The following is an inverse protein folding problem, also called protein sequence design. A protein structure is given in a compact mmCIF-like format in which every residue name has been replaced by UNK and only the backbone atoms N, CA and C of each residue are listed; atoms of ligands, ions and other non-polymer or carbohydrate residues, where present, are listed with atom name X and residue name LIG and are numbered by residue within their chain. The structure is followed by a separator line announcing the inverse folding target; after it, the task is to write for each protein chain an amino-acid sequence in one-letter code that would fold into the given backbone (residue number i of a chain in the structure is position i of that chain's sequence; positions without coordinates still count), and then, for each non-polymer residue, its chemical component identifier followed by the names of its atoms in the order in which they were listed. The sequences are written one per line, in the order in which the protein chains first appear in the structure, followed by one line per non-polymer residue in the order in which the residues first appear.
data_IF_676810183027
#
_entry.id   IF_676810183027
#
_cell.length_a   1.000
_cell.length_b   1.000
_cell.length_c   1.000
_cell.angle_alpha   90.00
_cell.angle_beta   90.00
_cell.angle_gamma   90.00
#
_symmetry.space_group_name_H-M   'P 1'
#
loop_
_entity.id
_entity.type
_entity.pdbx_description
1 polymer ?
#
# COMPACT_ATOMS: atom_id res chain seq x y z
N UNK A 1 -15.31 -99.06 -24.77
CA UNK A 1 -15.91 -98.19 -23.72
C UNK A 1 -14.73 -98.10 -23.19
N UNK A 2 -14.15 -97.26 -23.56
CA UNK A 2 -13.11 -95.82 -22.62
C UNK A 2 -12.07 -96.45 -22.04
N UNK A 3 -10.63 -96.05 -22.75
CA UNK A 3 -9.62 -95.95 -22.40
C UNK A 3 -9.03 -94.90 -21.31
N UNK A 4 -8.15 -94.62 -20.43
CA UNK A 4 -7.05 -93.23 -20.14
C UNK A 4 -5.91 -93.85 -20.80
N UNK A 5 -5.60 -92.52 -21.56
CA UNK A 5 -4.25 -92.14 -21.73
C UNK A 5 -3.28 -92.10 -20.65
N UNK A 6 -1.94 -92.26 -20.74
CA UNK A 6 -1.05 -91.93 -20.02
C UNK A 6 -0.34 -90.43 -20.48
N UNK A 7 -0.87 -89.95 -20.26
CA UNK A 7 0.46 -88.05 -20.33
C UNK A 7 2.00 -88.04 -20.27
N UNK A 8 3.23 -88.29 -21.01
CA UNK A 8 4.17 -87.54 -21.06
C UNK A 8 4.19 -85.61 -20.85
N UNK A 9 5.19 -85.71 -19.30
CA UNK A 9 5.28 -84.09 -18.55
C UNK A 9 6.97 -84.05 -18.81
N UNK A 10 6.69 -82.68 -20.06
CA UNK A 10 8.50 -82.08 -20.24
C UNK A 10 7.82 -80.90 -19.20
N UNK A 11 8.96 -80.95 -18.61
CA UNK A 11 8.86 -79.49 -17.81
C UNK A 11 9.47 -78.09 -19.18
N UNK A 12 9.31 -76.95 -18.48
CA UNK A 12 9.29 -76.35 -19.38
C UNK A 12 10.86 -75.42 -18.60
N UNK A 13 11.71 -74.66 -19.38
CA UNK A 13 12.79 -73.95 -19.23
C UNK A 13 12.09 -72.42 -19.45
N UNK A 14 12.06 -71.75 -18.22
CA UNK A 14 11.68 -70.56 -18.82
C UNK A 14 13.49 -69.61 -18.94
N UNK A 15 13.15 -68.42 -20.22
CA UNK A 15 14.42 -67.53 -20.27
C UNK A 15 14.08 -66.76 -19.14
N UNK A 16 15.51 -66.18 -18.62
CA UNK A 16 15.84 -64.94 -17.68
C UNK A 16 15.12 -63.47 -18.50
N UNK A 17 14.72 -62.89 -18.57
CA UNK A 17 14.24 -61.61 -18.39
C UNK A 17 15.15 -60.08 -17.72
N UNK A 18 16.25 -59.67 -18.39
CA UNK A 18 16.91 -58.56 -17.86
C UNK A 18 15.85 -57.18 -17.83
N UNK A 19 15.20 -57.14 -16.92
CA UNK A 19 14.94 -55.39 -16.68
C UNK A 19 15.87 -54.23 -16.39
N UNK A 20 16.06 -54.00 -17.73
CA UNK A 20 16.70 -52.72 -17.06
C UNK A 20 15.86 -51.38 -16.53
N UNK A 21 16.52 -51.60 -15.49
CA UNK A 21 15.71 -50.09 -14.43
C UNK A 21 16.14 -48.98 -14.38
N UNK A 22 15.03 -48.15 -15.99
CA UNK A 22 15.63 -46.48 -15.54
C UNK A 22 15.31 -46.24 -14.25
N UNK A 23 16.25 -45.89 -13.55
CA UNK A 23 15.98 -44.38 -12.73
C UNK A 23 15.56 -43.35 -12.60
N UNK A 24 14.11 -42.88 -13.00
CA UNK A 24 13.87 -41.38 -13.06
C UNK A 24 14.57 -40.93 -11.62
N UNK A 25 15.74 -40.11 -11.41
CA UNK A 25 15.93 -39.27 -10.22
C UNK A 25 14.79 -38.18 -10.61
N UNK A 26 13.40 -38.06 -10.62
CA UNK A 26 12.93 -37.07 -10.26
C UNK A 26 13.78 -35.87 -9.07
N UNK A 27 14.24 -34.92 -9.50
CA UNK A 27 15.19 -34.05 -9.05
C UNK A 27 13.55 -33.02 -8.57
N UNK A 28 12.96 -33.49 -7.83
CA UNK A 28 12.15 -32.46 -7.10
C UNK A 28 12.73 -31.78 -6.01
N UNK A 29 13.57 -30.62 -6.63
CA UNK A 29 13.84 -29.72 -6.11
C UNK A 29 12.45 -28.47 -5.39
N UNK A 30 12.26 -28.61 -4.24
CA UNK A 30 11.55 -28.13 -3.60
C UNK A 30 12.15 -26.42 -3.67
N UNK A 31 10.91 -26.15 -4.37
CA UNK A 31 10.72 -24.29 -4.65
C UNK A 31 10.15 -23.95 -3.29
N UNK A 32 10.86 -23.51 -2.36
CA UNK A 32 10.62 -22.97 -0.93
C UNK A 32 10.70 -21.66 -1.88
N UNK A 33 9.12 -21.42 -1.37
CA UNK A 33 8.98 -19.95 -1.93
C UNK A 33 9.92 -18.80 -0.91
N UNK A 34 11.25 -18.60 -1.35
CA UNK A 34 11.89 -17.40 -0.64
C UNK A 34 11.06 -16.41 -0.31
N UNK A 35 10.89 -16.58 1.25
CA UNK A 35 10.39 -15.10 1.96
C UNK A 35 10.58 -14.13 1.61
N UNK A 36 10.66 -13.50 0.45
CA UNK A 36 11.17 -12.18 0.01
C UNK A 36 10.24 -11.46 1.29
N UNK A 37 11.36 -10.77 2.29
CA UNK A 37 12.09 -9.64 3.28
C UNK A 37 10.99 -8.65 3.15
N UNK A 38 10.23 -7.98 3.38
CA UNK A 38 9.82 -6.68 2.67
C UNK A 38 11.25 -5.09 2.87
N UNK A 39 11.49 -5.27 2.37
CA UNK A 39 13.57 -4.27 2.07
C UNK A 39 12.98 -3.63 1.02
N UNK A 40 12.42 -2.38 0.90
CA UNK A 40 12.15 -1.21 -0.12
C UNK A 40 13.64 -1.07 -0.57
N UNK A 41 14.04 -0.32 -1.62
CA UNK A 41 15.12 0.31 -1.53
C UNK A 41 15.50 1.22 -1.26
N UNK A 42 16.64 1.71 -0.82
CA UNK A 42 16.74 3.11 -0.31
C UNK A 42 17.54 3.78 -1.09
N UNK A 43 16.66 4.92 -1.12
CA UNK A 43 16.85 6.11 -2.41
C UNK A 43 17.38 7.24 -1.74
N UNK A 44 17.89 7.31 -0.74
CA UNK A 44 19.16 8.45 0.17
C UNK A 44 18.09 9.29 0.70
N UNK A 45 18.54 9.81 1.65
CA UNK A 45 17.72 11.16 2.26
C UNK A 45 17.24 12.72 1.58
N UNK A 46 16.16 13.05 1.30
CA UNK A 46 15.63 14.07 0.89
C UNK A 46 16.21 15.41 1.90
N UNK A 47 16.74 16.39 0.80
CA UNK A 47 17.58 17.47 1.20
C UNK A 47 16.08 18.35 1.96
N UNK A 48 16.51 19.00 3.28
CA UNK A 48 15.82 19.86 4.16
C UNK A 48 15.33 21.33 3.36
N UNK A 49 13.65 20.87 3.37
CA UNK A 49 12.92 22.03 2.69
C UNK A 49 12.23 22.83 3.95
N UNK A 50 13.11 24.56 3.72
CA UNK A 50 12.84 25.00 5.17
C UNK A 50 11.52 25.97 4.65
N UNK A 51 10.94 25.48 5.90
CA UNK A 51 9.17 26.73 5.52
C UNK A 51 9.25 27.80 5.64
N UNK A 52 8.08 27.89 4.78
CA UNK A 52 8.35 29.49 4.26
C UNK A 52 7.27 30.40 5.66
N UNK A 53 7.49 31.08 6.63
CA UNK A 53 6.63 31.25 7.73
C UNK A 53 7.48 32.02 8.03
N UNK A 54 7.26 33.35 7.02
CA UNK A 54 7.17 34.84 7.58
C UNK A 54 5.83 35.80 8.06
N UNK A 55 5.62 35.59 9.08
CA UNK A 55 4.72 36.45 9.46
C UNK A 55 5.08 36.66 11.27
N UNK A 56 6.91 37.56 11.32
CA UNK A 56 7.28 38.05 12.58
C UNK A 56 6.28 39.47 13.00
N UNK A 57 5.62 39.56 13.97
CA UNK A 57 5.38 40.80 14.78
C UNK A 57 6.12 40.77 15.94
N UNK A 58 6.69 42.03 16.42
CA UNK A 58 7.82 42.13 17.26
C UNK A 58 6.78 41.94 18.37
N UNK A 59 7.05 41.34 19.87
CA UNK A 59 6.81 40.32 21.05
C UNK A 59 6.39 42.06 22.23
N UNK A 60 7.30 43.06 21.69
CA UNK A 60 7.73 44.19 22.75
C UNK A 60 6.10 44.86 22.97
N UNK A 61 5.05 44.56 22.24
CA UNK A 61 4.04 45.29 22.67
C UNK A 61 2.61 44.72 23.05
N UNK A 62 2.98 43.65 23.66
CA UNK A 62 1.83 42.98 24.09
C UNK A 62 1.48 43.28 25.47
N UNK A 63 0.51 44.18 25.87
CA UNK A 63 0.18 43.97 27.52
C UNK A 63 -0.32 43.06 27.84
N UNK A 64 -0.37 42.62 28.94
CA UNK A 64 -0.50 41.57 30.11
C UNK A 64 -2.15 40.99 29.87
N UNK A 65 -2.56 40.09 28.80
CA UNK A 65 -3.79 39.03 29.42
C UNK A 65 -4.07 38.30 29.78
N UNK A 66 -4.04 38.42 31.38
CA UNK A 66 -4.56 37.77 32.39
C UNK A 66 -5.62 36.33 31.92
N UNK A 67 -5.39 35.93 31.27
CA UNK A 67 -6.12 34.79 30.14
C UNK A 67 -5.51 33.32 30.52
N UNK A 68 -5.32 32.47 30.04
CA UNK A 68 -4.68 31.09 30.11
C UNK A 68 -4.77 31.31 28.78
N UNK A 69 -4.03 31.27 28.05
CA UNK A 69 -3.68 31.44 26.35
C UNK A 69 -3.09 29.96 26.26
N UNK A 70 -3.67 29.13 26.67
CA UNK A 70 -3.15 27.25 25.97
C UNK A 70 -4.35 26.83 26.31
N UNK A 71 -5.20 26.77 25.51
CA UNK A 71 -6.39 25.91 25.17
C UNK A 71 -6.50 25.35 23.49
N UNK A 72 -5.75 24.94 23.23
CA UNK A 72 -5.06 24.17 22.30
C UNK A 72 -5.34 23.31 21.55
N UNK A 73 -6.84 22.85 21.89
CA UNK A 73 -7.14 21.57 21.34
C UNK A 73 -8.47 22.17 19.83
N UNK A 74 -7.09 22.07 19.27
CA UNK A 74 -8.01 22.78 17.77
C UNK A 74 -7.96 21.95 16.63
N UNK A 75 -7.08 20.03 16.92
CA UNK A 75 -6.82 19.11 15.86
C UNK A 75 -7.36 17.89 16.62
N UNK A 76 -8.09 17.76 17.52
CA UNK A 76 -8.75 16.69 17.85
C UNK A 76 -10.51 16.67 17.36
N UNK A 77 -10.64 15.12 16.87
CA UNK A 77 -11.92 14.64 16.45
C UNK A 77 -12.79 14.17 17.99
N UNK A 78 -11.81 14.17 19.13
CA UNK A 78 -12.09 13.44 19.99
C UNK A 78 -13.39 13.89 21.41
N UNK A 79 -14.15 13.48 21.57
CA UNK A 79 -14.74 13.60 22.71
C UNK A 79 -14.34 12.98 24.01
N UNK A 80 -13.37 11.92 24.04
CA UNK A 80 -12.52 11.78 24.69
C UNK A 80 -11.04 11.79 24.27
N UNK A 81 -9.59 12.38 24.23
CA UNK A 81 -8.40 12.08 23.60
C UNK A 81 -8.05 10.59 24.21
N UNK A 82 -8.07 9.31 23.77
CA UNK A 82 -6.85 8.72 24.32
C UNK A 82 -5.83 8.76 24.01
N UNK A 83 -5.00 9.16 24.83
CA UNK A 83 -3.43 9.47 24.80
C UNK A 83 -3.13 8.26 24.18
N UNK A 84 -2.87 7.26 24.04
CA UNK A 84 -2.65 5.81 23.46
C UNK A 84 -3.17 5.55 22.00
N UNK A 85 -4.04 6.22 21.81
CA UNK A 85 -4.58 6.09 20.22
C UNK A 85 -3.52 6.74 19.38
N UNK A 86 -2.64 5.63 18.01
CA UNK A 86 -2.45 6.24 17.30
C UNK A 86 -3.01 7.12 16.25
N UNK A 87 -1.93 8.13 15.74
CA UNK A 87 -2.93 9.20 15.23
C UNK A 87 -2.89 8.81 13.69
N UNK A 88 -3.60 9.71 12.77
CA UNK A 88 -3.81 9.15 11.36
C UNK A 88 -2.15 9.07 10.62
N UNK A 89 -2.39 8.23 9.81
CA UNK A 89 -1.34 7.63 9.31
C UNK A 89 -0.78 7.46 8.00
N UNK A 90 -0.34 7.18 7.15
CA UNK A 90 -0.34 6.85 5.95
C UNK A 90 0.45 5.72 6.17
N UNK A 91 0.70 4.76 5.45
CA UNK A 91 1.04 3.44 4.77
C UNK A 91 1.89 3.52 3.89
N UNK A 92 3.16 4.79 3.73
CA UNK A 92 3.80 4.94 2.89
C UNK A 92 5.26 4.64 3.11
N UNK A 93 6.19 4.65 1.91
CA UNK A 93 7.82 4.87 2.65
C UNK A 93 8.09 6.04 3.74
N UNK A 94 9.24 6.11 4.03
CA UNK A 94 9.68 6.75 5.40
C UNK A 94 10.36 7.95 4.58
N UNK A 95 10.18 8.11 3.12
CA UNK A 95 10.80 9.15 2.61
C UNK A 95 9.39 9.83 1.88
N UNK A 96 8.66 8.98 1.86
CA UNK A 96 6.91 9.17 1.13
C UNK A 96 6.70 9.54 -0.14
N UNK A 97 7.83 8.77 -0.55
CA UNK A 97 8.15 9.19 -2.51
C UNK A 97 7.87 7.60 -2.53
N UNK A 98 6.46 7.08 -2.84
CA UNK A 98 5.89 6.19 -3.06
C UNK A 98 5.76 6.12 -4.96
N UNK A 99 5.91 4.98 -5.39
CA UNK A 99 5.83 4.17 -7.04
C UNK A 99 4.96 3.67 -6.78
N UNK A 100 3.77 3.44 -8.23
CA UNK A 100 2.85 2.77 -8.70
C UNK A 100 3.11 2.38 -10.14
N UNK A 101 2.41 1.17 -10.55
CA UNK A 101 2.36 0.88 -12.00
C UNK A 101 0.45 1.15 -12.40
N UNK A 102 -0.46 1.43 -11.51
CA UNK A 102 -1.48 1.45 -11.85
C UNK A 102 -1.85 2.98 -12.54
N UNK A 103 -2.78 3.13 -12.97
CA UNK A 103 -3.72 4.34 -13.44
C UNK A 103 -4.57 5.00 -12.16
N UNK A 104 -5.10 3.90 -11.75
CA UNK A 104 -5.85 4.03 -10.30
C UNK A 104 -5.50 3.21 -9.40
N UNK A 105 -4.44 4.06 -8.65
CA UNK A 105 -3.98 3.37 -7.71
C UNK A 105 -4.92 3.14 -6.10
N UNK A 106 -4.46 2.34 -5.61
CA UNK A 106 -4.79 2.03 -4.43
C UNK A 106 -3.93 2.78 -3.00
N UNK A 107 -4.40 3.34 -2.34
CA UNK A 107 -3.60 3.80 -0.92
C UNK A 107 -4.14 3.31 0.17
N UNK A 108 -3.33 3.27 1.21
CA UNK A 108 -3.48 3.03 2.82
C UNK A 108 -3.17 3.69 3.53
N UNK A 109 -4.08 4.32 4.88
CA UNK A 109 -4.13 4.99 5.98
C UNK A 109 -4.83 4.32 6.90
N UNK A 110 -3.60 4.28 8.30
CA UNK A 110 -4.20 4.00 9.29
C UNK A 110 -5.23 5.33 9.74
N UNK A 111 -6.50 4.38 9.97
CA UNK A 111 -7.38 6.00 10.75
C UNK A 111 -7.48 5.50 12.16
N UNK A 112 -7.43 6.73 13.27
CA UNK A 112 -7.97 6.20 14.65
C UNK A 112 -9.53 5.86 14.63
N UNK A 113 -9.70 5.60 15.69
CA UNK A 113 -11.08 5.73 16.32
C UNK A 113 -11.08 7.41 16.19
N UNK A 114 -12.94 7.23 15.41
CA UNK A 114 -13.40 8.72 15.10
C UNK A 114 -14.94 8.77 15.72
N UNK A 115 -15.43 10.03 15.95
CA UNK A 115 -16.73 10.10 15.97
C UNK A 115 -17.50 9.56 14.65
N UNK A 116 -18.92 9.19 14.91
CA UNK A 116 -19.60 8.73 13.98
C UNK A 116 -20.00 9.76 12.52
N UNK A 117 -20.18 10.66 12.82
CA UNK A 117 -19.90 11.69 12.26
C UNK A 117 -19.14 12.15 11.20
N UNK A 118 -17.64 11.83 11.69
CA UNK A 118 -16.50 12.50 11.22
C UNK A 118 -16.57 11.25 9.66
N UNK A 119 -15.56 12.42 9.16
CA UNK A 119 -15.32 11.58 7.31
C UNK A 119 -14.00 12.08 7.05
N UNK A 120 -13.25 11.36 6.64
CA UNK A 120 -12.30 11.24 5.51
C UNK A 120 -12.11 12.70 4.13
N UNK A 121 -12.17 12.91 4.39
CA UNK A 121 -11.04 13.88 2.71
C UNK A 121 -9.75 13.32 2.31
N UNK A 122 -10.03 12.09 0.74
CA UNK A 122 -9.32 12.09 -0.09
C UNK A 122 -8.99 12.77 -1.24
N UNK A 123 -7.94 13.38 -1.37
CA UNK A 123 -7.61 13.85 -2.47
C UNK A 123 -5.83 13.52 -3.30
N UNK A 124 -6.26 13.36 -4.45
CA UNK A 124 -4.88 13.89 -5.49
C UNK A 124 -4.60 14.86 -6.08
N UNK A 125 -3.49 15.44 -5.98
CA UNK A 125 -3.27 16.48 -7.23
C UNK A 125 -1.95 15.98 -7.77
N UNK A 126 -1.56 17.05 -9.17
CA UNK A 126 -0.79 16.16 -10.39
C UNK A 126 0.30 18.25 -10.04
N UNK A 127 1.14 17.63 -9.79
CA UNK A 127 2.33 18.79 -10.11
C UNK A 127 2.36 19.09 -11.12
N UNK A 128 2.21 20.63 -11.42
CA UNK A 128 2.63 20.78 -13.04
C UNK A 128 3.32 22.12 -12.84
N UNK A 129 4.21 22.29 -13.71
CA UNK A 129 5.88 22.99 -14.03
C UNK A 129 5.03 24.05 -14.59
N UNK A 130 4.75 25.20 -14.76
CA UNK A 130 4.19 26.71 -15.76
C UNK A 130 5.30 27.36 -15.87
N UNK A 131 5.00 26.79 -17.33
CA UNK A 131 6.43 27.59 -18.17
C UNK A 131 6.39 29.33 -17.99
N UNK A 132 7.02 29.75 -17.31
CA UNK A 132 6.82 31.18 -17.30
C UNK A 132 8.37 31.80 -16.88
N UNK A 133 8.86 32.68 -17.81
CA UNK A 133 10.24 32.90 -17.62
C UNK A 133 10.60 33.82 -16.10
N UNK A 134 11.36 33.31 -15.63
CA UNK A 134 11.85 33.65 -14.71
C UNK A 134 11.57 33.16 -13.37
N UNK A 135 10.85 32.38 -12.88
CA UNK A 135 10.56 31.30 -12.24
C UNK A 135 10.27 30.12 -12.25
N UNK A 136 10.34 29.08 -12.32
CA UNK A 136 8.95 27.78 -11.98
C UNK A 136 8.22 27.82 -10.94
N UNK A 137 6.70 28.20 -11.88
CA UNK A 137 6.14 28.28 -10.85
C UNK A 137 5.04 26.91 -10.74
N UNK A 138 5.33 26.04 -9.67
CA UNK A 138 4.88 24.78 -9.20
C UNK A 138 3.52 24.94 -8.54
N UNK A 139 2.52 24.32 -9.20
CA UNK A 139 0.85 24.52 -9.04
C UNK A 139 0.62 22.95 -8.86
N UNK A 140 -0.22 23.21 -7.63
CA UNK A 140 -0.99 21.70 -7.58
C UNK A 140 -2.22 21.74 -8.01
N UNK A 141 -2.45 21.07 -9.52
CA UNK A 141 -3.78 20.96 -10.38
C UNK A 141 -4.31 19.70 -9.86
N UNK A 142 -5.71 19.86 -9.35
CA UNK A 142 -6.41 18.74 -8.76
C UNK A 142 -6.88 18.14 -9.57
N UNK A 143 -7.03 16.66 -9.43
CA UNK A 143 -6.89 15.34 -10.07
C UNK A 143 -8.21 14.46 -9.64
N UNK A 144 -7.87 14.61 -8.12
CA UNK A 144 -9.67 14.31 -7.27
C UNK A 144 -9.75 14.73 -6.29
N UNK A 145 -10.77 15.11 -5.64
CA UNK A 145 -11.14 15.35 -4.37
C UNK A 145 -12.72 14.36 -3.94
N UNK A 146 -12.64 13.21 -2.45
CA UNK A 146 -13.91 12.91 -2.10
C UNK A 146 -13.73 12.80 -0.65
N UNK A 147 -14.77 12.02 -0.23
CA UNK A 147 -15.30 11.74 1.04
C UNK A 147 -15.53 10.26 1.07
N UNK A 148 -14.71 9.81 2.28
CA UNK A 148 -14.48 8.20 2.65
C UNK A 148 -15.12 8.32 4.12
N UNK A 149 -16.19 7.18 4.23
CA UNK A 149 -16.41 6.93 5.84
C UNK A 149 -15.41 6.46 6.40
N UNK A 150 -14.93 6.48 7.34
CA UNK A 150 -14.16 5.78 8.50
C UNK A 150 -14.68 5.02 9.38
N UNK A 151 -14.10 3.84 9.44
CA UNK A 151 -14.40 2.95 10.39
C UNK A 151 -14.45 3.28 12.03
N UNK A 152 -15.89 2.94 12.66
CA UNK A 152 -16.37 3.15 13.75
C UNK A 152 -14.50 3.27 15.11
N UNK A 153 -14.34 1.96 14.90
CA UNK A 153 -13.40 1.54 15.91
C UNK A 153 -12.12 1.77 15.00
N UNK A 154 -11.87 2.84 14.43
CA UNK A 154 -10.63 2.85 13.39
C UNK A 154 -10.19 1.88 12.88
N UNK A 155 -9.11 2.09 12.22
CA UNK A 155 -8.25 0.81 11.63
C UNK A 155 -7.50 1.44 10.45
N UNK A 156 -7.08 0.64 9.35
CA UNK A 156 -6.29 0.66 8.10
C UNK A 156 -7.23 0.62 7.19
N UNK A 157 -7.33 1.42 6.32
CA UNK A 157 -8.41 2.22 5.20
C UNK A 157 -8.02 2.12 4.18
N UNK A 158 -8.12 1.20 3.17
CA UNK A 158 -7.89 1.08 1.34
C UNK A 158 -8.67 2.83 0.50
N UNK A 159 -7.48 3.44 0.11
CA UNK A 159 -8.07 4.64 -0.30
C UNK A 159 -8.08 4.22 -1.68
N UNK A 160 -9.08 3.98 -2.69
CA UNK A 160 -8.58 3.98 -4.16
C UNK A 160 -9.15 5.28 -5.05
N UNK A 161 -7.59 5.68 -5.96
CA UNK A 161 -8.24 6.49 -6.75
C UNK A 161 -9.66 6.18 -7.38
N UNK A 162 -11.05 6.79 -7.44
CA UNK A 162 -12.00 5.88 -8.34
C UNK A 162 -11.34 6.43 -10.37
N UNK A 163 -12.24 5.66 -10.99
CA UNK A 163 -12.31 6.29 -12.81
C UNK A 163 -13.82 7.24 -12.17
N UNK A 164 -14.72 7.58 -11.69
CA UNK A 164 -15.48 8.35 -11.73
C UNK A 164 -16.14 8.89 -10.14
N UNK A 165 -16.24 10.14 -10.20
CA UNK A 165 -16.22 10.98 -8.97
C UNK A 165 -17.80 10.62 -8.05
N UNK A 166 -18.35 10.99 -7.29
CA UNK A 166 -19.60 10.84 -6.32
C UNK A 166 -20.68 11.74 -7.87
N UNK A 167 -20.31 12.68 -8.33
CA UNK A 167 -21.30 13.36 -9.17
C UNK A 167 -21.55 12.44 -10.77
N UNK A 168 -20.47 11.57 -10.98
CA UNK A 168 -20.58 10.59 -11.83
C UNK A 168 -19.54 11.27 -13.11
N UNK A 169 -18.54 11.98 -12.81
CA UNK A 169 -17.59 13.27 -13.84
C UNK A 169 -16.43 11.74 -13.82
N UNK A 170 -15.76 11.21 -14.87
CA UNK A 170 -14.53 10.70 -14.91
C UNK A 170 -13.33 11.49 -14.45
N UNK A 171 -12.62 11.02 -13.62
CA UNK A 171 -11.37 11.04 -13.26
C UNK A 171 -10.29 10.94 -13.80
N UNK A 172 -9.55 11.80 -13.83
CA UNK A 172 -8.15 11.76 -14.87
C UNK A 172 -7.33 10.34 -14.46
N UNK A 173 -7.11 9.56 -15.25
CA UNK A 173 -5.64 8.21 -14.48
C UNK A 173 -4.10 8.83 -14.73
N UNK A 174 -4.10 8.43 -13.61
CA UNK A 174 -2.10 9.09 -13.54
C UNK A 174 -1.46 8.43 -14.58
N UNK A 175 -0.61 9.63 -14.99
CA UNK A 175 -0.22 9.62 -16.56
C UNK A 175 1.89 9.34 -15.97
N UNK A 176 2.12 8.45 -17.01
CA UNK A 176 3.32 7.84 -16.72
C UNK A 176 4.50 8.77 -16.61
N UNK A 177 5.14 8.91 -15.67
CA UNK A 177 6.51 10.00 -15.40
C UNK A 177 5.93 11.45 -14.55
N UNK A 178 5.03 11.06 -14.37
CA UNK A 178 3.91 12.80 -13.99
C UNK A 178 4.05 12.25 -12.06
N UNK A 179 4.62 14.05 -11.56
CA UNK A 179 4.68 13.81 -10.22
C UNK A 179 2.96 13.72 -9.22
N UNK A 180 2.30 13.04 -8.49
CA UNK A 180 0.94 13.56 -7.69
C UNK A 180 1.88 13.47 -6.23
N UNK A 181 0.69 14.40 -5.67
CA UNK A 181 0.19 14.37 -4.28
C UNK A 181 -0.84 13.94 -4.40
N UNK A 182 -0.79 13.01 -2.95
CA UNK A 182 -2.02 12.73 -2.31
C UNK A 182 -2.39 12.81 -1.08
N UNK A 183 -3.28 13.40 -0.27
CA UNK A 183 -3.31 13.52 1.29
C UNK A 183 -4.98 12.66 1.96
N UNK A 184 -5.20 12.79 2.92
CA UNK A 184 -6.18 12.40 3.80
C UNK A 184 -5.94 13.41 4.71
N UNK A 185 -7.46 13.44 4.74
CA UNK A 185 -7.85 15.04 6.42
C UNK A 185 -8.75 14.35 6.80
N UNK A 186 -9.09 14.43 8.05
CA UNK A 186 -9.92 14.14 8.60
C UNK A 186 -11.26 15.49 9.42
N UNK A 187 -12.22 15.33 8.30
CA UNK A 187 -13.38 16.30 8.75
C UNK A 187 -13.84 15.83 10.37
N UNK A 188 -14.00 16.61 10.79
CA UNK A 188 -14.77 15.96 12.65
C UNK A 188 -15.99 16.95 12.31
N UNK A 189 -16.51 17.91 11.83
CA UNK A 189 -17.90 18.03 11.09
C UNK A 189 -17.69 18.02 9.86
N UNK A 190 -18.40 17.89 8.74
CA UNK A 190 -18.20 17.44 7.80
C UNK A 190 -18.73 18.67 6.95
N UNK A 191 -20.26 19.40 7.80
CA UNK A 191 -20.86 20.82 7.44
C UNK A 191 -20.05 21.97 7.76
N UNK A 192 -18.95 21.60 8.86
CA UNK A 192 -18.40 23.01 9.05
C UNK A 192 -17.08 22.84 9.16
N UNK A 193 -16.01 22.35 8.36
CA UNK A 193 -14.56 22.12 8.43
C UNK A 193 -14.00 22.83 9.05
N UNK A 194 -13.85 23.00 10.15
CA UNK A 194 -12.96 23.89 10.70
C UNK A 194 -11.78 23.14 11.68
N UNK A 195 -11.81 21.78 11.04
CA UNK A 195 -10.57 21.34 11.56
C UNK A 195 -9.21 21.67 11.45
N UNK A 196 -8.38 22.00 11.78
CA UNK A 196 -6.99 22.46 11.45
C UNK A 196 -6.15 21.98 12.31
N UNK A 197 -4.79 21.17 12.12
CA UNK A 197 -4.10 20.62 12.88
C UNK A 197 -2.84 19.55 12.23
N UNK A 198 -1.83 19.30 12.96
CA UNK A 198 -0.91 18.46 11.99
C UNK A 198 -1.36 16.91 12.18
N UNK A 199 -2.16 16.52 13.26
CA UNK A 199 -2.56 15.61 13.13
C UNK A 199 -4.04 14.77 12.39
N UNK A 200 -4.41 15.57 11.95
CA UNK A 200 -5.42 15.64 11.51
C UNK A 200 -5.37 15.33 9.78
N UNK A 201 -4.19 16.11 8.84
CA UNK A 201 -3.67 16.01 8.01
C UNK A 201 -2.88 15.34 7.70
N UNK A 202 -2.68 13.84 6.54
CA UNK A 202 -1.21 13.82 6.11
C UNK A 202 -1.28 13.50 4.45
N UNK A 203 -0.51 14.44 4.06
CA UNK A 203 0.41 13.53 2.57
C UNK A 203 1.68 12.84 2.49
N UNK A 204 1.75 12.66 0.86
CA UNK A 204 2.44 11.45 0.42
C UNK A 204 2.50 11.89 -0.96
N UNK A 205 3.71 11.72 -1.43
CA UNK A 205 3.91 11.56 -3.01
C UNK A 205 3.54 10.02 -3.72
N UNK A 206 3.10 10.93 -5.34
CA UNK A 206 3.18 9.06 -5.91
C UNK A 206 3.66 9.42 -7.51
N UNK A 207 4.50 8.86 -7.92
CA UNK A 207 4.90 8.75 -9.47
C UNK A 207 4.08 7.39 -10.01
N UNK A 208 3.94 7.23 -10.78
CA UNK A 208 3.28 6.36 -12.09
C UNK A 208 4.27 5.95 -12.90
N UNK A 209 4.97 4.87 -12.75
CA UNK A 209 5.81 4.40 -13.95
C UNK A 209 5.66 2.96 -14.58
N UNK A 210 5.86 3.11 -15.60
CA UNK A 210 5.64 1.93 -16.82
C UNK A 210 7.02 0.96 -16.67
N UNK A 211 6.01 -0.38 -16.68
CA UNK A 211 6.90 -1.43 -16.26
C UNK A 211 7.62 -1.96 -17.46
N UNK A 212 8.88 -2.58 -17.19
CA UNK A 212 9.59 -3.42 -18.12
C UNK A 212 8.68 -4.55 -18.89
N UNK A 213 8.95 -4.27 -20.24
CA UNK A 213 7.70 -6.03 -20.81
C UNK A 213 8.43 -7.13 -19.98
N UNK A 214 9.41 -7.02 -19.37
CA UNK A 214 10.14 -8.39 -18.91
C UNK A 214 9.61 -8.33 -17.45
N UNK A 215 9.31 -7.31 -16.68
CA UNK A 215 8.60 -7.11 -15.17
C UNK A 215 6.94 -7.53 -15.70
N UNK A 216 7.27 -6.44 -16.74
CA UNK A 216 5.42 -7.41 -16.25
C UNK A 216 4.61 -8.59 -17.19
N UNK A 217 6.12 -9.29 -17.67
CA UNK A 217 5.13 -10.97 -17.81
C UNK A 217 5.41 -11.38 -16.36
N UNK A 218 6.39 -11.39 -15.90
CA UNK A 218 7.11 -11.91 -14.33
C UNK A 218 6.02 -11.51 -13.36
N UNK A 219 5.31 -10.72 -13.46
CA UNK A 219 4.44 -10.25 -12.25
C UNK A 219 2.96 -11.46 -12.92
N UNK A 220 2.99 -10.91 -14.43
CA UNK A 220 1.66 -12.07 -14.74
C UNK A 220 1.68 -13.54 -14.57
N UNK A 221 2.88 -13.68 -14.89
CA UNK A 221 2.82 -15.59 -14.42
C UNK A 221 3.17 -15.73 -13.02
N UNK A 222 3.31 -14.54 -12.03
CA UNK A 222 3.21 -14.33 -10.57
C UNK A 222 2.59 -15.08 -9.74
N UNK A 223 2.27 -15.68 -9.03
CA UNK A 223 1.21 -15.78 -8.42
C UNK A 223 1.42 -14.75 -7.13
N UNK A 224 -0.36 -14.57 -6.81
CA UNK A 224 -0.79 -13.12 -5.92
C UNK A 224 0.48 -13.37 -4.76
N UNK A 225 1.31 -14.26 -4.19
CA UNK A 225 2.24 -14.13 -2.72
C UNK A 225 3.53 -13.56 -3.38
N UNK A 226 3.70 -14.30 -4.70
CA UNK A 226 4.87 -13.50 -5.02
C UNK A 226 4.92 -12.27 -5.79
N UNK A 227 3.95 -11.99 -6.33
CA UNK A 227 3.96 -10.52 -6.85
C UNK A 227 4.43 -9.49 -5.66
N UNK A 228 3.61 -9.86 -4.33
CA UNK A 228 4.14 -8.93 -3.36
C UNK A 228 5.08 -9.22 -3.45
N UNK A 229 5.92 -9.98 -3.26
CA UNK A 229 7.61 -9.98 -3.18
C UNK A 229 8.26 -8.99 -4.45
N UNK A 230 8.23 -9.44 -5.63
CA UNK A 230 8.58 -8.88 -6.91
C UNK A 230 8.02 -7.28 -6.70
N UNK A 231 7.14 -6.57 -6.30
CA UNK A 231 6.64 -5.63 -6.35
C UNK A 231 7.22 -4.59 -4.89
N UNK A 232 7.37 -5.12 -4.00
CA UNK A 232 8.48 -4.94 -2.64
C UNK A 232 9.66 -4.50 -3.50
N UNK A 233 10.23 -5.80 -3.58
CA UNK A 233 11.83 -5.41 -3.93
C UNK A 233 11.91 -4.93 -5.05
N UNK A 234 11.06 -4.20 -5.75
CA UNK A 234 11.42 -2.99 -6.60
C UNK A 234 10.94 -1.35 -6.63
N UNK A 235 10.38 -1.90 -4.66
CA UNK A 235 10.19 -0.33 -4.50
C UNK A 235 8.58 0.47 -5.17
N UNK A 236 7.75 -1.06 -5.78
CA UNK A 236 6.57 -0.47 -6.49
C UNK A 236 5.73 -0.49 -4.93
N UNK A 237 5.90 0.67 -4.33
CA UNK A 237 5.51 0.77 -3.00
C UNK A 237 3.40 0.41 -2.67
N UNK A 238 2.82 1.01 -3.53
CA UNK A 238 1.48 1.14 -3.39
C UNK A 238 0.83 -0.49 -3.89
N UNK A 239 1.24 -0.83 -4.98
CA UNK A 239 0.56 -1.73 -5.67
C UNK A 239 1.27 -3.10 -4.91
N UNK A 240 2.47 -3.20 -4.21
CA UNK A 240 2.87 -4.02 -3.22
C UNK A 240 1.83 -4.55 -1.93
N UNK A 241 1.17 -3.34 -1.28
CA UNK A 241 0.63 -2.87 -0.25
C UNK A 241 -0.57 -3.41 -0.23
N UNK A 242 -1.18 -3.15 -1.67
CA UNK A 242 -2.71 -3.40 -2.45
C UNK A 242 -2.29 -5.37 -2.55
N UNK A 243 -1.46 -5.79 -3.25
CA UNK A 243 -1.18 -7.40 -3.51
C UNK A 243 -1.46 -7.88 -2.15
N UNK A 244 -0.73 -7.63 -0.93
CA UNK A 244 -0.70 -7.86 0.12
C UNK A 244 -2.17 -7.84 0.90
N UNK A 245 -3.15 -6.70 0.58
CA UNK A 245 -4.06 -6.54 0.97
C UNK A 245 -5.19 -7.23 0.79
N UNK A 246 -4.97 -7.54 -0.66
CA UNK A 246 -5.98 -8.57 -1.30
C UNK A 246 -5.34 -10.18 -1.20
N UNK A 247 -4.30 -10.51 -0.79
CA UNK A 247 -3.48 -12.12 -0.21
C UNK A 247 -4.38 -12.19 1.15
N UNK A 248 -4.67 -11.41 1.71
CA UNK A 248 -5.13 -11.24 3.22
C UNK A 248 -6.55 -11.25 3.48
N UNK A 249 -7.66 -10.54 2.65
CA UNK A 249 -8.74 -10.94 2.48
C UNK A 249 -9.15 -12.34 1.43
N UNK A 250 -8.38 -13.01 1.08
CA UNK A 250 -8.57 -14.17 0.44
C UNK A 250 -9.37 -15.32 1.46
N UNK A 251 -8.19 -15.51 2.73
CA UNK A 251 -8.51 -16.71 3.89
C UNK A 251 -8.38 -18.09 2.82
N UNK A 252 -7.50 -18.22 2.35
CA UNK A 252 -6.72 -19.14 1.55
C UNK A 252 -5.27 -19.59 1.62
N UNK A 253 -4.88 -20.76 1.86
CA UNK A 253 -3.21 -21.15 1.78
C UNK A 253 -2.03 -20.19 2.43
N UNK A 254 -1.94 -20.46 3.58
CA UNK A 254 -0.59 -20.08 4.84
C UNK A 254 -1.18 -18.61 5.23
N UNK A 255 -2.44 -18.39 6.13
CA UNK A 255 -2.85 -17.45 6.72
C UNK A 255 -1.37 -16.88 7.38
N UNK A 256 -0.81 -17.89 7.97
CA UNK A 256 0.17 -17.51 9.30
C UNK A 256 1.23 -16.56 8.62
N UNK A 257 1.91 -16.59 7.25
CA UNK A 257 2.60 -15.95 6.77
C UNK A 257 2.02 -14.52 5.95
N UNK A 258 0.94 -14.78 5.24
CA UNK A 258 0.42 -13.51 5.27
C UNK A 258 -0.01 -12.32 6.32
N UNK A 259 -0.29 -12.46 7.62
CA UNK A 259 -0.46 -11.57 8.56
C UNK A 259 1.29 -11.41 8.89
N UNK A 260 1.96 -12.36 9.06
CA UNK A 260 3.76 -12.04 9.38
C UNK A 260 3.72 -11.05 8.45
N UNK A 261 3.88 -10.89 7.35
CA UNK A 261 4.46 -9.94 5.92
C UNK A 261 3.67 -8.75 6.57
N UNK A 262 2.22 -8.80 6.60
CA UNK A 262 1.51 -7.64 7.58
C UNK A 262 1.77 -6.73 8.35
N UNK A 263 2.68 -7.37 9.33
CA UNK A 263 2.93 -7.34 10.49
C UNK A 263 4.13 -6.34 10.18
N UNK A 264 5.08 -7.12 9.52
CA UNK A 264 6.33 -6.64 9.09
C UNK A 264 6.52 -5.04 8.19
N UNK A 265 5.62 -5.37 7.62
CA UNK A 265 5.16 -3.92 6.74
C UNK A 265 4.64 -3.20 7.49
N UNK A 266 3.59 -2.96 8.35
CA UNK A 266 3.33 -2.15 9.20
C UNK A 266 4.57 -1.77 10.23
N UNK A 267 5.09 -2.60 11.17
CA UNK A 267 6.52 -2.25 11.78
C UNK A 267 7.88 -1.40 10.72
N UNK A 268 7.34 -1.15 9.52
CA UNK A 268 8.33 -0.29 9.04
C UNK A 268 7.77 0.62 8.38
N UNK A 269 6.38 1.05 8.33
CA UNK A 269 5.53 2.46 8.14
C UNK A 269 5.35 3.42 9.46
N UNK A 270 5.55 2.15 10.56
CA UNK A 270 5.09 3.26 11.78
C UNK A 270 6.25 3.93 12.27
N UNK A 271 6.92 5.25 12.92
CA UNK A 271 7.44 5.94 13.23
C UNK A 271 7.74 5.39 14.73
N UNK A 272 8.95 4.64 14.70
CA UNK A 272 9.72 4.34 16.06
C UNK A 272 10.11 5.56 17.12
#
# INVERSE_FOLDING_TARGET
MIQPKLRLVLRPLMPLSWGLGILLLSVCTPLSPALGEFVPPDRGTPGRLEGAGTRWSDPSQAEPRDQPLFDTVRGSCASRPDVNARPLTLLVPPDTLGITLQEYPRFFVYVPPLPEEAKLEFAVTEWEYLNGEGDEEIRDREVYVGQVSPPEEGGIVPLALPQEDDEGNPVTPLAVGKEYTWFVRILCNPEAPTSFGPDIWREAWVTRLAPTAEFAAELEEASLSQQVGLLAETGVWYDALDRLAQLRSRSDEDESNVEQRWQQFLDWVEPQ
#
